data_IF_612279526854
#
_entry.id   IF_612279526854
#
_cell.length_a   1.000
_cell.length_b   1.000
_cell.length_c   1.000
_cell.angle_alpha   90.00
_cell.angle_beta   90.00
_cell.angle_gamma   90.00
#
_symmetry.space_group_name_H-M   'P 1'
#
loop_
_entity.id
_entity.type
_entity.pdbx_description
1 polymer ?
#
# COMPACT_ATOMS: atom_id res chain seq x y z
N UNK A 1 -17.96 4.67 -15.55
CA UNK A 1 -17.70 4.11 -14.16
C UNK A 1 -18.29 4.49 -12.88
N UNK A 2 -17.88 5.37 -12.61
CA UNK A 2 -18.24 6.11 -11.61
C UNK A 2 -20.09 6.75 -11.58
N UNK A 3 -20.51 6.92 -12.28
CA UNK A 3 -22.75 6.98 -12.64
C UNK A 3 -22.97 6.04 -13.01
N UNK A 4 -22.58 5.04 -13.51
CA UNK A 4 -23.22 3.30 -13.42
C UNK A 4 -23.20 2.66 -11.57
N UNK A 5 -22.01 3.06 -10.94
CA UNK A 5 -21.91 2.42 -9.81
C UNK A 5 -22.84 3.47 -9.05
N UNK A 6 -23.41 4.75 -9.11
CA UNK A 6 -24.17 5.48 -8.09
C UNK A 6 -25.85 5.29 -8.66
N UNK A 7 -26.05 4.43 -9.69
CA UNK A 7 -27.53 4.20 -10.21
C UNK A 7 -27.49 2.87 -10.36
N UNK A 8 -27.24 2.61 -9.29
CA UNK A 8 -27.28 0.88 -8.92
C UNK A 8 -27.06 -0.01 -9.51
N UNK A 9 -26.59 -0.07 -10.46
CA UNK A 9 -26.27 -0.57 -11.70
C UNK A 9 -25.65 -2.65 -11.29
N UNK A 10 -25.14 -2.44 -10.29
CA UNK A 10 -24.83 -3.63 -9.23
C UNK A 10 -25.23 -3.98 -8.73
N UNK A 11 -25.86 -5.38 -8.08
CA UNK A 11 -27.19 -5.24 -7.02
C UNK A 11 -25.94 -5.62 -5.98
N UNK A 12 -26.53 -5.53 -4.70
CA UNK A 12 -25.63 -5.68 -3.55
C UNK A 12 -25.59 -7.58 -4.15
N UNK A 13 -24.36 -8.17 -3.50
CA UNK A 13 -24.61 -9.39 -3.58
C UNK A 13 -25.29 -9.76 -2.38
N UNK A 14 -26.88 -10.40 -2.74
CA UNK A 14 -27.70 -11.11 -1.64
C UNK A 14 -27.17 -11.75 -0.45
N UNK A 15 -27.41 -11.74 0.47
CA UNK A 15 -26.87 -12.08 2.17
C UNK A 15 -25.72 -11.38 2.17
N UNK A 16 -24.67 -10.70 1.61
CA UNK A 16 -23.18 -10.53 1.79
C UNK A 16 -23.27 -8.91 2.75
N UNK A 17 -23.17 -9.28 4.21
CA UNK A 17 -22.69 -8.44 5.16
C UNK A 17 -21.79 -7.80 5.50
N UNK A 18 -21.15 -6.79 4.84
CA UNK A 18 -19.82 -6.27 4.92
C UNK A 18 -19.55 -6.06 6.23
N UNK A 19 -18.91 -6.43 7.23
CA UNK A 19 -18.69 -6.02 8.15
C UNK A 19 -16.93 -5.66 8.74
N UNK A 20 -17.16 -4.16 8.93
CA UNK A 20 -15.57 -3.42 9.25
C UNK A 20 -16.08 -2.46 9.08
N UNK A 21 -15.34 -1.38 9.61
CA UNK A 21 -14.89 0.36 9.03
C UNK A 21 -13.80 0.31 8.38
N UNK A 22 -14.74 0.64 7.24
CA UNK A 22 -13.64 1.26 6.22
C UNK A 22 -13.44 3.19 6.32
N UNK A 23 -12.21 3.27 6.84
CA UNK A 23 -11.57 4.49 6.64
C UNK A 23 -11.59 4.89 5.08
N UNK A 24 -12.00 6.42 5.00
CA UNK A 24 -11.80 6.52 3.16
C UNK A 24 -11.09 7.66 3.80
N UNK A 25 -9.93 7.77 2.42
CA UNK A 25 -8.95 8.50 2.38
C UNK A 25 -9.22 9.96 1.55
N UNK A 26 -10.45 10.76 1.33
CA UNK A 26 -11.15 11.21 0.64
C UNK A 26 -10.32 13.12 0.79
N UNK A 27 -9.87 13.33 -0.31
CA UNK A 27 -8.79 14.46 0.00
C UNK A 27 -7.58 14.41 0.91
N UNK A 28 -7.34 13.25 0.54
CA UNK A 28 -5.97 12.82 0.71
C UNK A 28 -4.83 11.96 -0.19
N UNK A 29 -5.61 11.85 -1.57
CA UNK A 29 -5.09 10.86 -2.70
C UNK A 29 -4.06 11.22 -3.21
N UNK A 30 -3.78 13.12 -2.78
CA UNK A 30 -2.70 13.32 -3.98
C UNK A 30 -0.83 13.23 -2.60
N UNK A 31 -1.51 13.25 -1.65
CA UNK A 31 -0.48 12.46 -0.88
C UNK A 31 0.73 11.37 -0.94
N UNK A 32 -0.40 10.48 -1.23
CA UNK A 32 0.00 9.11 -1.60
C UNK A 32 0.75 8.83 -3.18
N UNK A 33 -0.32 9.45 -4.10
CA UNK A 33 0.78 9.42 -5.49
C UNK A 33 1.44 10.46 -5.44
N UNK A 34 1.77 11.31 -4.96
CA UNK A 34 2.57 12.14 -5.15
C UNK A 34 4.04 11.50 -4.08
N UNK A 35 3.87 11.17 -3.49
CA UNK A 35 5.26 10.39 -2.64
C UNK A 35 5.65 9.12 -3.07
N UNK A 36 4.59 8.56 -3.31
CA UNK A 36 5.16 6.62 -4.53
C UNK A 36 5.18 6.97 -5.76
N UNK A 37 5.28 8.11 -6.53
CA UNK A 37 5.17 7.69 -7.95
C UNK A 37 7.26 8.64 -8.25
N UNK A 38 7.20 9.93 -6.86
CA UNK A 38 8.35 9.71 -7.09
C UNK A 38 9.67 9.13 -6.83
N UNK A 39 9.52 7.93 -5.45
CA UNK A 39 9.48 6.81 -5.14
C UNK A 39 10.53 5.56 -6.44
N UNK A 40 11.29 4.83 -6.09
CA UNK A 40 11.85 3.33 -6.21
C UNK A 40 10.59 2.22 -6.13
N UNK A 41 10.22 1.83 -6.76
CA UNK A 41 9.35 0.62 -7.06
C UNK A 41 9.81 -0.17 -5.51
N UNK A 42 11.07 -0.35 -5.01
CA UNK A 42 11.71 -1.17 -4.23
C UNK A 42 12.25 -0.24 -2.86
N UNK A 43 11.84 1.01 -2.96
CA UNK A 43 11.42 1.78 -1.50
C UNK A 43 10.39 1.51 -0.68
N UNK A 44 10.73 1.74 0.76
CA UNK A 44 9.87 0.83 1.12
C UNK A 44 8.95 2.17 1.89
N UNK A 45 7.36 2.00 2.13
CA UNK A 45 6.63 2.40 2.81
C UNK A 45 6.38 1.85 4.19
N UNK A 46 5.77 2.55 4.96
CA UNK A 46 4.46 2.30 6.10
C UNK A 46 3.41 3.47 5.87
N UNK A 47 2.57 2.97 6.20
CA UNK A 47 0.67 3.38 6.50
C UNK A 47 0.48 3.35 7.35
N UNK A 48 -1.07 4.52 7.30
CA UNK A 48 -1.87 4.49 8.74
C UNK A 48 -2.67 3.87 8.89
N UNK A 49 -4.29 3.86 8.90
CA UNK A 49 -5.39 3.16 9.09
C UNK A 49 -6.36 3.63 8.11
N UNK A 50 -5.73 4.98 7.38
CA UNK A 50 -6.56 5.43 6.19
C UNK A 50 -5.43 5.20 5.12
N UNK A 51 -5.02 4.15 4.93
CA UNK A 51 -3.68 3.49 4.51
C UNK A 51 -4.09 2.70 2.99
N UNK A 52 -5.45 2.96 2.40
CA UNK A 52 -5.75 2.29 1.29
C UNK A 52 -4.92 2.75 -0.16
N UNK A 53 -5.21 4.75 -0.19
CA UNK A 53 -4.64 5.39 -0.77
C UNK A 53 -3.08 4.87 -1.18
N UNK A 54 -2.22 4.73 -0.11
CA UNK A 54 -0.87 4.60 -0.16
C UNK A 54 -0.93 3.20 -0.65
N UNK A 55 -1.22 2.34 -0.24
CA UNK A 55 -0.86 0.83 -0.82
C UNK A 55 -1.54 0.95 -2.39
N UNK A 56 -2.46 1.26 -2.97
CA UNK A 56 -2.50 1.75 -4.68
C UNK A 56 -1.76 2.73 -5.12
N UNK A 57 -1.55 3.57 -4.38
CA UNK A 57 -0.42 4.29 -5.09
C UNK A 57 0.69 3.60 -4.93
N UNK A 58 1.44 2.96 -3.98
CA UNK A 58 2.88 2.27 -3.98
C UNK A 58 2.60 1.63 -4.86
N UNK A 59 1.80 -0.04 -4.77
CA UNK A 59 1.48 -0.90 -5.78
C UNK A 59 1.41 -0.75 -7.37
N UNK A 60 0.49 0.44 -7.58
CA UNK A 60 0.41 1.37 -8.87
C UNK A 60 2.29 1.41 -9.30
N UNK A 61 2.71 2.42 -8.81
CA UNK A 61 4.35 3.35 -8.83
C UNK A 61 5.18 1.84 -9.29
N UNK A 62 4.87 0.42 -8.27
CA UNK A 62 5.65 -0.43 -8.59
C UNK A 62 5.75 -1.00 -10.05
N UNK A 63 4.71 -1.51 -10.21
CA UNK A 63 4.08 -2.02 -11.23
C UNK A 63 4.41 -1.60 -12.32
N UNK A 64 4.52 -0.26 -12.34
CA UNK A 64 4.69 0.25 -13.28
C UNK A 64 6.42 0.81 -13.30
N UNK A 65 7.18 0.37 -12.38
CA UNK A 65 8.23 0.60 -12.36
C UNK A 65 9.51 -1.04 -12.70
N UNK A 66 8.23 -1.80 -12.31
CA UNK A 66 8.99 -3.69 -12.95
C UNK A 66 9.31 -3.52 -14.21
N UNK A 67 10.51 -4.55 -14.65
CA UNK A 67 11.21 -5.04 -15.80
C UNK A 67 9.83 -6.33 -16.04
N UNK A 68 10.13 -6.45 -17.53
CA UNK A 68 9.21 -7.27 -17.84
C UNK A 68 9.23 -9.21 -17.05
N UNK A 69 10.40 -9.26 -16.76
CA UNK A 69 11.00 -10.47 -15.87
C UNK A 69 9.95 -10.68 -14.53
N UNK A 70 10.44 -9.23 -13.88
CA UNK A 70 9.94 -8.89 -12.42
C UNK A 70 8.18 -9.42 -12.33
N UNK A 71 7.25 -8.34 -13.73
CA UNK A 71 6.22 -8.74 -14.18
C UNK A 71 5.80 -9.73 -13.96
N UNK A 72 6.12 -10.99 -15.36
CA UNK A 72 6.00 -12.18 -15.37
C UNK A 72 6.09 -13.00 -14.13
N UNK A 73 7.22 -12.73 -13.40
CA UNK A 73 7.53 -13.62 -11.94
C UNK A 73 6.31 -13.14 -10.71
N UNK A 74 5.45 -11.84 -11.13
CA UNK A 74 4.76 -11.57 -10.33
C UNK A 74 3.12 -12.36 -10.75
N UNK A 75 3.06 -12.00 -11.99
CA UNK A 75 2.09 -12.63 -12.90
C UNK A 75 1.99 -13.87 -13.33
N UNK A 76 2.58 -14.93 -12.72
CA UNK A 76 2.74 -16.17 -12.65
C UNK A 76 1.65 -17.09 -14.01
N UNK A 77 0.35 -16.43 -14.04
CA UNK A 77 -1.17 -16.77 -14.50
C UNK A 77 -0.80 -16.06 -16.45
N UNK A 78 -0.37 -15.02 -16.44
CA UNK A 78 -0.06 -14.08 -17.54
C UNK A 78 0.83 -14.52 -18.60
N UNK A 79 0.41 -14.84 -19.84
CA UNK A 79 1.60 -15.30 -20.78
C UNK A 79 2.54 -14.57 -21.55
N UNK A 80 1.13 -13.16 -21.96
CA UNK A 80 1.85 -11.81 -22.67
C UNK A 80 3.66 -12.00 -22.51
N UNK A 81 4.15 -11.53 -23.87
CA UNK A 81 5.56 -10.98 -23.31
C UNK A 81 5.63 -9.43 -23.68
N UNK A 82 4.56 -8.75 -23.73
CA UNK A 82 4.14 -7.36 -24.12
C UNK A 82 3.90 -6.53 -22.83
N UNK A 83 5.43 -5.79 -22.84
CA UNK A 83 5.60 -5.04 -21.16
C UNK A 83 4.36 -4.19 -20.72
N UNK A 84 3.36 -3.67 -21.93
CA UNK A 84 2.24 -2.58 -21.88
C UNK A 84 0.99 -3.96 -21.22
N UNK A 85 0.80 -4.74 -21.91
CA UNK A 85 0.21 -5.99 -21.32
C UNK A 85 0.27 -6.80 -20.21
N UNK A 86 1.12 -7.17 -19.69
CA UNK A 86 1.69 -7.14 -18.36
C UNK A 86 1.17 -6.13 -17.51
N UNK A 87 1.86 -4.94 -17.51
CA UNK A 87 1.62 -3.63 -16.90
C UNK A 87 -0.05 -3.53 -16.60
N UNK A 88 -0.79 -3.99 -17.66
CA UNK A 88 -2.55 -3.43 -17.62
C UNK A 88 -2.85 -4.72 -16.27
N UNK A 89 -2.41 -5.80 -16.59
CA UNK A 89 -2.91 -7.06 -16.24
C UNK A 89 -2.40 -7.17 -14.89
N UNK A 90 -1.01 -6.59 -14.60
CA UNK A 90 -0.88 -6.10 -13.21
C UNK A 90 -1.51 -5.22 -12.50
N UNK A 91 -1.82 -4.39 -12.99
CA UNK A 91 -2.76 -3.13 -12.26
C UNK A 91 -4.10 -3.87 -11.86
N UNK A 92 -4.68 -4.46 -12.82
CA UNK A 92 -6.33 -5.18 -12.57
C UNK A 92 -6.13 -6.19 -11.08
N UNK A 93 -4.82 -7.42 -11.47
CA UNK A 93 -4.87 -7.74 -10.12
C UNK A 93 -4.28 -7.10 -9.08
N UNK A 94 -3.30 -6.23 -9.19
CA UNK A 94 -3.64 -5.10 -7.93
C UNK A 94 -4.91 -4.31 -7.28
N UNK A 95 -5.48 -4.10 -8.14
CA UNK A 95 -7.32 -3.46 -7.86
C UNK A 95 -7.80 -4.84 -7.10
N UNK A 96 -7.60 -5.98 -7.54
CA UNK A 96 -8.47 -7.12 -7.40
C UNK A 96 -8.13 -7.62 -6.31
N UNK A 97 -6.55 -7.88 -5.73
CA UNK A 97 -6.22 -8.06 -4.19
C UNK A 97 -6.86 -7.13 -3.13
N UNK A 98 -6.42 -5.62 -3.74
CA UNK A 98 -6.93 -4.79 -2.76
C UNK A 98 -8.52 -4.48 -2.37
N UNK A 99 -9.20 -4.93 -3.33
CA UNK A 99 -11.03 -5.44 -3.04
C UNK A 99 -10.91 -6.26 -2.39
N UNK A 100 -10.54 -7.44 -3.12
CA UNK A 100 -10.52 -8.71 -2.20
C UNK A 100 -9.73 -9.18 -0.34
N UNK A 101 -8.88 -8.27 -0.31
CA UNK A 101 -8.34 -7.72 1.11
C UNK A 101 -9.73 -7.43 1.93
N UNK A 102 -10.05 -6.19 1.31
CA UNK A 102 -11.30 -4.89 1.85
C UNK A 102 -12.25 -6.29 2.02
N UNK A 103 -12.44 -7.05 0.99
CA UNK A 103 -13.99 -8.25 1.42
C UNK A 103 -13.52 -9.52 2.59
N UNK A 104 -12.19 -9.37 3.04
CA UNK A 104 -12.17 -10.40 4.03
C UNK A 104 -11.54 -11.75 2.98
N UNK A 105 -11.17 -11.95 1.66
CA UNK A 105 -10.90 -12.70 1.17
C UNK A 105 -9.75 -13.41 1.05
N UNK A 106 -9.26 -14.61 0.71
CA UNK A 106 -8.00 -15.07 0.66
C UNK A 106 -7.19 -14.94 -0.45
N UNK A 107 -7.20 -14.53 -1.51
CA UNK A 107 -6.86 -13.59 -2.62
C UNK A 107 -6.72 -12.60 -2.28
N UNK A 108 -6.80 -11.52 -1.17
CA UNK A 108 -6.19 -10.43 -0.43
C UNK A 108 -4.80 -10.71 -0.16
N UNK A 109 -4.18 -9.02 -0.06
CA UNK A 109 -2.73 -9.13 -0.41
C UNK A 109 -2.35 -9.88 1.22
N UNK A 110 -2.85 -9.54 2.28
CA UNK A 110 -2.71 -10.56 3.75
C UNK A 110 -3.69 -11.54 4.18
N UNK A 111 -4.74 -12.03 2.53
CA UNK A 111 -5.00 -13.27 2.93
C UNK A 111 -6.56 -12.76 3.62
N UNK A 112 -6.93 -11.76 3.78
CA UNK A 112 -8.23 -11.07 4.26
C UNK A 112 -7.87 -11.13 5.53
N UNK A 113 -6.87 -11.44 6.56
CA UNK A 113 -6.11 -10.60 7.95
C UNK A 113 -6.34 -9.36 7.80
N UNK A 114 -6.06 -8.52 7.00
CA UNK A 114 -5.71 -7.35 7.03
C UNK A 114 -7.53 -6.61 7.23
N UNK A 115 -8.05 -6.86 6.59
CA UNK A 115 -9.89 -6.66 6.60
C UNK A 115 -9.61 -5.20 5.88
N UNK A 116 -10.67 -4.39 5.99
CA UNK A 116 -11.06 -3.57 5.62
C UNK A 116 -10.15 -2.12 6.17
N UNK A 117 -8.78 -2.32 7.07
CA UNK A 117 -8.29 -1.30 7.48
C UNK A 117 -6.87 -1.49 7.01
N UNK A 118 -5.93 -2.50 6.91
CA UNK A 118 -4.32 -2.63 6.76
C UNK A 118 -4.26 -3.67 5.19
N UNK A 119 -3.88 -2.94 4.46
CA UNK A 119 -3.16 -3.40 3.58
C UNK A 119 -1.57 -3.87 3.57
N UNK A 120 -0.86 -4.27 3.61
CA UNK A 120 1.02 -4.80 3.25
C UNK A 120 1.25 -5.85 2.06
N UNK A 121 1.78 -5.17 1.15
CA UNK A 121 2.56 -5.94 -0.23
C UNK A 121 3.89 -5.49 0.01
N UNK A 122 4.94 -6.48 1.08
CA UNK A 122 6.17 -6.75 1.13
C UNK A 122 7.35 -6.76 -0.26
N UNK A 123 6.12 -7.15 -0.81
CA UNK A 123 7.11 -7.40 -2.70
C UNK A 123 7.77 -6.04 -3.08
N UNK A 124 6.84 -5.20 -2.48
CA UNK A 124 6.68 -3.71 -3.05
C UNK A 124 7.23 -2.41 -2.01
N UNK A 125 8.18 -3.20 -1.20
CA UNK A 125 8.33 -2.31 0.12
C UNK A 125 7.19 -1.62 0.84
N UNK A 126 5.99 -2.24 0.59
CA UNK A 126 4.94 -1.76 1.61
C UNK A 126 5.07 -2.20 2.96
N UNK A 127 5.62 -1.75 4.29
CA UNK A 127 5.75 -2.30 5.52
C UNK A 127 4.35 -2.65 6.08
N UNK A 128 3.28 -2.53 6.00
CA UNK A 128 2.15 -2.43 6.26
C UNK A 128 1.91 -1.37 6.52
N UNK A 129 0.08 -1.33 6.64
CA UNK A 129 -0.58 -0.33 7.60
C UNK A 129 -0.75 -0.63 8.78
N UNK A 130 -0.61 0.36 10.01
CA UNK A 130 -0.30 -0.07 11.32
C UNK A 130 -1.84 0.41 12.27
N UNK A 131 -2.76 -0.52 13.18
CA UNK A 131 -3.63 0.15 13.58
C UNK A 131 -3.38 0.86 14.74
N UNK A 132 -1.81 0.97 15.35
CA UNK A 132 -1.31 1.44 16.53
C UNK A 132 -1.29 3.31 16.13
N UNK A 133 -1.59 4.22 16.31
CA UNK A 133 -1.71 5.62 16.11
C UNK A 133 -0.10 6.02 16.57
N UNK A 134 0.70 6.19 15.48
CA UNK A 134 2.04 6.16 15.36
C UNK A 134 3.13 5.39 15.51
N UNK A 135 2.65 4.17 15.58
CA UNK A 135 3.09 2.65 15.12
C UNK A 135 3.90 2.09 14.34
N UNK A 136 4.02 3.10 12.40
CA UNK A 136 4.35 3.26 11.73
C UNK A 136 5.75 3.94 11.53
N UNK A 137 6.01 5.16 12.75
CA UNK A 137 6.94 5.64 12.74
C UNK A 137 8.13 5.14 12.81
N UNK A 138 8.55 4.22 13.88
CA UNK A 138 9.82 3.91 14.70
C UNK A 138 10.10 2.31 13.52
N UNK A 139 8.90 1.70 12.79
CA UNK A 139 9.12 0.97 12.21
C UNK A 139 9.61 1.35 10.27
N UNK A 140 9.39 2.58 10.36
CA UNK A 140 10.17 3.61 9.01
C UNK A 140 11.23 3.97 9.34
N UNK A 141 11.60 4.14 10.73
CA UNK A 141 12.21 4.68 11.32
C UNK A 141 13.78 3.53 11.07
N UNK A 142 13.80 2.01 11.34
CA UNK A 142 14.25 0.87 11.15
C UNK A 142 14.51 0.51 10.23
N UNK A 143 13.68 0.97 8.94
CA UNK A 143 13.99 -0.01 7.96
C UNK A 143 14.92 1.27 6.97
N UNK A 144 14.65 2.63 7.06
CA UNK A 144 15.57 3.69 7.16
C UNK A 144 17.06 3.90 7.41
N UNK A 145 17.36 3.18 8.91
CA UNK A 145 18.55 2.76 9.39
C UNK A 145 19.55 1.57 9.11
N UNK A 146 18.72 0.69 8.63
CA UNK A 146 18.54 -0.91 7.71
C UNK A 146 19.45 -0.55 6.31
N UNK A 147 18.75 0.54 5.63
CA UNK A 147 19.15 0.70 4.45
C UNK A 147 20.36 2.16 4.45
N UNK A 148 20.42 2.41 5.47
CA UNK A 148 21.78 3.13 5.64
C UNK A 148 23.03 2.10 6.36
N UNK A 149 22.88 1.41 7.03
CA UNK A 149 23.64 -0.05 7.70
C UNK A 149 24.47 -0.95 6.76
N UNK A 150 23.17 -1.22 5.35
CA UNK A 150 23.63 -1.93 3.98
C UNK A 150 24.07 -1.15 3.29
N UNK A 151 24.32 0.05 2.65
CA UNK A 151 24.52 1.19 2.47
C UNK A 151 23.53 1.08 0.67
N UNK A 152 22.30 0.18 1.01
CA UNK A 152 22.09 0.21 -0.28
C UNK A 152 21.30 0.87 -1.03
N UNK A 153 20.64 2.44 -0.64
CA UNK A 153 20.59 3.47 -1.16
C UNK A 153 18.97 3.33 -1.18
N UNK A 154 18.75 2.76 -0.80
CA UNK A 154 16.78 2.47 -0.38
C UNK A 154 16.31 3.54 0.61
N UNK A 155 15.23 4.05 0.20
CA UNK A 155 14.42 5.24 1.07
C UNK A 155 13.09 4.63 1.52
N UNK A 156 13.29 5.21 2.88
CA UNK A 156 11.72 4.94 3.51
C UNK A 156 10.60 6.17 3.51
N UNK A 157 9.54 5.83 3.29
CA UNK A 157 8.42 6.91 3.24
C UNK A 157 7.71 6.38 4.15
N UNK A 158 7.33 7.38 5.30
CA UNK A 158 6.22 7.07 6.45
C UNK A 158 5.20 8.12 6.22
N UNK A 159 4.02 7.45 5.85
CA UNK A 159 2.86 8.18 5.79
C UNK A 159 2.19 8.19 7.82
N UNK A 160 2.21 9.70 7.97
CA UNK A 160 1.47 9.61 9.63
C UNK A 160 0.48 10.84 9.18
N UNK A 161 -0.11 11.08 10.48
CA UNK A 161 -1.20 11.79 10.66
C UNK A 161 -0.86 12.67 11.45
N UNK A 162 -1.07 13.73 11.49
CA UNK A 162 -1.35 14.84 12.76
C UNK A 162 -1.60 14.61 14.11
N UNK A 163 -2.42 13.65 14.53
CA UNK A 163 -2.62 13.29 15.82
C UNK A 163 -1.45 11.99 16.24
N UNK A 164 -0.61 11.29 15.18
CA UNK A 164 0.31 10.27 15.48
C UNK A 164 1.00 11.37 16.03
N UNK A 165 1.55 12.73 15.57
CA UNK A 165 2.83 13.38 16.59
C UNK A 165 2.55 13.82 18.42
N UNK A 166 1.42 13.09 18.72
CA UNK A 166 1.17 13.46 20.02
C UNK A 166 1.89 11.64 20.81
N UNK A 167 2.41 11.13 19.94
CA UNK A 167 2.96 9.67 20.92
C UNK A 167 4.32 10.16 20.91
N UNK A 168 4.44 9.16 22.26
CA UNK A 168 6.08 9.20 22.82
C UNK A 168 6.56 8.67 21.77
N UNK A 169 6.52 7.78 21.08
CA UNK A 169 7.64 7.02 20.08
C UNK A 169 7.75 7.56 18.92
N UNK A 170 6.64 8.52 18.19
CA UNK A 170 6.84 9.21 17.26
C UNK A 170 8.08 10.13 17.52
N UNK A 171 7.60 10.86 18.28
CA UNK A 171 9.15 11.92 18.77
C UNK A 171 10.70 10.99 19.31
N UNK A 172 10.44 10.57 19.82
CA UNK A 172 11.56 9.36 20.05
C UNK A 172 12.01 9.23 18.78
N UNK A 173 11.20 8.22 17.67
CA UNK A 173 11.22 8.01 16.32
C UNK A 173 12.57 9.34 15.32
N UNK A 174 11.85 10.38 15.89
CA UNK A 174 11.96 11.30 14.87
C UNK A 174 13.40 11.91 15.01
N UNK A 175 13.99 11.37 16.71
CA UNK A 175 14.96 11.97 17.21
C UNK A 175 16.45 11.33 16.78
N UNK A 176 16.03 10.06 16.74
CA UNK A 176 16.67 8.87 16.05
C UNK A 176 16.94 8.71 14.65
N UNK A 177 16.09 9.47 13.64
CA UNK A 177 16.14 9.34 12.48
C UNK A 177 17.14 11.06 11.85
N UNK A 178 16.77 11.95 13.12
CA UNK A 178 17.77 13.15 13.01
C UNK A 178 19.43 12.72 13.18
N UNK A 179 19.79 12.09 14.30
CA UNK A 179 21.22 11.58 14.80
C UNK A 179 22.08 10.99 14.05
N UNK A 180 21.22 10.66 12.27
CA UNK A 180 21.79 9.69 11.26
C UNK A 180 22.97 10.56 10.62
#
# INVERSE_FOLDING_TARGET
MIVKLRTGAYPSCAGYDYRGPTHVSIGQEATAVGCCAGMRYDDNVTSTHRGHGDSLAKGCAAIRGMSVAELRARLSWESSEKRKELVEAGLEDHVYRAIAELFGKEDGYCKGRGGGMHIADFRVGHLGANAIVGGGVPIATGAAMSARYLRNGKVTCCFAGDGAYNNGVVMESLNWAAMG
#
